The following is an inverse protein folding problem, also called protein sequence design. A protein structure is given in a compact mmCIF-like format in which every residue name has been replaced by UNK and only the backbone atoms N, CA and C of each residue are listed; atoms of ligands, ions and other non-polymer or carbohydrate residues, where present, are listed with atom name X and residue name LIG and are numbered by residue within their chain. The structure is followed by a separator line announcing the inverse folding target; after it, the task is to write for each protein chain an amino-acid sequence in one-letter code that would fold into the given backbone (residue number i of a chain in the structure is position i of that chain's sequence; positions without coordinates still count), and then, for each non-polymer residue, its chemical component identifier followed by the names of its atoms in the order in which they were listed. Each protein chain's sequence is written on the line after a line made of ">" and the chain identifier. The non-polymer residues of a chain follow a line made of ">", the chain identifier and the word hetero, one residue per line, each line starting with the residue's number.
data_IF_085769867754
#
_entry.id   IF_085769867754
#
_cell.length_a   1.000
_cell.length_b   1.000
_cell.length_c   1.000
_cell.angle_alpha   90.00
_cell.angle_beta   90.00
_cell.angle_gamma   90.00
#
_symmetry.space_group_name_H-M   'P 1'
#
loop_
_entity.id
_entity.type
_entity.pdbx_description
1 polymer ?
#
# COMPACT_ATOMS: atom_id res chain seq x y z
N UNK A 1 4.59 -26.30 -15.05
CA UNK A 1 4.73 -25.43 -16.38
C UNK A 1 6.24 -24.54 -16.24
N UNK A 2 7.17 -25.49 -16.54
CA UNK A 2 8.37 -24.43 -16.12
C UNK A 2 8.11 -22.85 -16.80
N UNK A 3 8.74 -21.88 -15.52
CA UNK A 3 7.61 -20.36 -15.85
C UNK A 3 9.22 -19.84 -16.10
N UNK A 4 9.63 -18.96 -17.23
CA UNK A 4 10.53 -18.50 -17.58
C UNK A 4 11.03 -17.55 -16.93
N UNK A 5 12.60 -17.21 -16.23
CA UNK A 5 12.69 -16.78 -15.30
C UNK A 5 12.43 -15.30 -15.82
N UNK A 6 12.60 -14.83 -17.18
CA UNK A 6 12.50 -13.37 -17.50
C UNK A 6 11.03 -12.92 -17.70
N UNK A 7 9.93 -14.22 -17.72
CA UNK A 7 8.22 -13.35 -17.09
C UNK A 7 8.43 -13.60 -15.93
N UNK A 8 8.94 -14.07 -15.25
CA UNK A 8 9.05 -14.07 -13.50
C UNK A 8 9.35 -12.59 -13.15
N UNK A 9 10.63 -12.43 -13.34
CA UNK A 9 11.39 -10.90 -13.48
C UNK A 9 10.22 -9.61 -13.97
N UNK A 10 9.91 -10.01 -15.08
CA UNK A 10 8.47 -8.85 -15.50
C UNK A 10 7.56 -8.64 -14.76
N UNK A 11 7.16 -9.80 -14.33
CA UNK A 11 5.82 -10.12 -13.31
C UNK A 11 6.16 -9.48 -11.83
N UNK A 12 7.56 -9.38 -11.12
CA UNK A 12 7.69 -8.84 -9.99
C UNK A 12 7.72 -7.28 -10.39
N UNK A 13 8.25 -7.27 -11.10
CA UNK A 13 8.57 -5.72 -11.60
C UNK A 13 6.89 -4.99 -11.86
N UNK A 14 6.31 -5.42 -12.54
CA UNK A 14 5.02 -5.13 -12.55
C UNK A 14 4.35 -5.30 -11.01
N UNK A 15 4.54 -6.15 -9.64
CA UNK A 15 3.95 -5.99 -8.45
C UNK A 15 4.79 -4.78 -7.72
N UNK A 16 6.02 -4.53 -8.46
CA UNK A 16 6.97 -3.40 -7.53
C UNK A 16 5.91 -2.28 -7.59
N UNK A 17 5.19 -2.03 -9.08
CA UNK A 17 4.68 -0.51 -9.40
C UNK A 17 3.46 -0.59 -8.70
N UNK A 18 2.87 -1.67 -8.87
CA UNK A 18 1.48 -1.93 -8.12
C UNK A 18 1.11 -1.71 -6.67
N UNK A 19 2.99 -1.96 -6.28
CA UNK A 19 2.99 -1.50 -4.55
C UNK A 19 3.26 0.02 -4.46
N UNK A 20 3.54 0.35 -5.38
CA UNK A 20 4.41 1.73 -4.69
C UNK A 20 2.61 2.51 -5.51
N UNK A 21 2.23 2.63 -6.98
CA UNK A 21 0.88 3.08 -7.15
C UNK A 21 -0.20 2.58 -5.68
N UNK A 22 -0.11 1.77 -5.19
CA UNK A 22 -1.52 1.06 -3.94
C UNK A 22 -0.98 2.27 -2.73
N UNK A 23 0.41 2.40 -2.49
CA UNK A 23 0.70 3.22 -1.54
C UNK A 23 0.50 4.68 -1.71
N UNK A 24 0.79 5.55 -2.79
CA UNK A 24 0.27 6.70 -3.43
C UNK A 24 -0.79 6.97 -3.23
N UNK A 25 -1.69 5.90 -3.54
CA UNK A 25 -3.37 5.71 -3.31
C UNK A 25 -3.82 5.83 -1.97
N UNK A 26 -3.03 4.76 -0.86
CA UNK A 26 -3.55 4.93 0.49
C UNK A 26 -3.10 6.35 1.42
N UNK A 27 -1.65 6.86 1.15
CA UNK A 27 -1.58 8.37 1.61
C UNK A 27 -2.98 9.13 0.89
N UNK A 28 -3.23 9.35 -0.37
CA UNK A 28 -4.60 9.90 -0.60
C UNK A 28 -5.52 9.62 -0.25
N UNK A 29 -5.27 8.55 0.21
CA UNK A 29 -6.81 8.34 1.11
C UNK A 29 -6.97 8.58 2.13
N UNK A 30 -5.72 9.07 3.46
CA UNK A 30 -5.25 9.48 4.04
C UNK A 30 -5.89 10.88 4.30
N UNK A 31 -5.06 11.52 3.16
CA UNK A 31 -5.23 12.91 3.16
C UNK A 31 -6.76 13.70 2.96
N UNK A 32 -7.32 12.66 2.41
CA UNK A 32 -8.88 13.19 1.91
C UNK A 32 -9.59 12.81 2.90
N UNK A 33 -9.45 11.80 4.20
CA UNK A 33 -9.81 11.62 5.28
C UNK A 33 -10.01 12.65 6.10
N UNK A 34 -8.60 13.60 6.27
CA UNK A 34 -8.27 14.88 6.90
C UNK A 34 -9.10 15.92 6.07
N UNK A 35 -9.38 15.96 5.22
CA UNK A 35 -10.27 16.99 4.25
C UNK A 35 -11.20 16.98 4.89
N UNK A 36 -12.25 16.13 5.33
CA UNK A 36 -13.42 15.98 5.64
C UNK A 36 -13.49 16.71 6.74
N UNK A 37 -12.52 16.47 7.93
CA UNK A 37 -12.51 17.54 9.02
C UNK A 37 -12.46 18.51 9.11
N UNK A 38 -11.76 19.25 7.87
CA UNK A 38 -12.07 20.64 8.28
C UNK A 38 -12.90 20.92 7.35
N UNK A 39 -13.50 19.80 6.26
CA UNK A 39 -14.80 20.73 5.56
C UNK A 39 -16.22 20.83 6.31
N UNK A 40 -16.03 20.30 7.55
CA UNK A 40 -17.59 20.32 8.48
C UNK A 40 -18.57 19.54 8.17
N UNK A 41 -18.13 18.82 7.19
CA UNK A 41 -19.21 17.59 6.71
C UNK A 41 -19.91 16.09 7.56
N UNK A 42 -19.26 16.17 8.87
CA UNK A 42 -19.33 15.26 9.67
C UNK A 42 -20.32 15.65 10.61
N UNK A 43 -21.23 14.94 11.10
CA UNK A 43 -21.90 15.01 12.39
C UNK A 43 -21.39 14.21 13.24
N UNK A 44 -21.50 14.69 14.43
CA UNK A 44 -21.27 13.47 15.78
C UNK A 44 -22.18 11.63 15.28
N UNK A 45 -21.39 10.96 15.32
CA UNK A 45 -22.43 9.79 15.20
C UNK A 45 -22.66 9.20 16.41
N UNK A 46 -23.93 8.84 16.56
CA UNK A 46 -24.29 8.16 18.36
C UNK A 46 -23.80 6.81 17.96
N UNK A 47 -22.43 6.11 18.88
CA UNK A 47 -21.96 5.02 18.86
C UNK A 47 -21.79 4.45 20.52
N UNK A 48 -21.34 3.26 20.55
CA UNK A 48 -21.00 2.92 22.14
C UNK A 48 -19.41 3.38 22.46
N UNK A 49 -20.15 4.17 23.50
CA UNK A 49 -19.02 5.50 24.38
C UNK A 49 -18.67 6.63 23.35
N UNK A 50 -18.89 7.25 24.81
CA UNK A 50 -18.85 8.82 24.12
C UNK A 50 -17.99 9.42 23.83
N UNK A 51 -16.61 8.66 23.40
CA UNK A 51 -15.38 9.21 22.94
C UNK A 51 -14.96 8.52 21.73
N UNK A 52 -16.38 8.17 21.05
CA UNK A 52 -16.36 8.16 19.16
C UNK A 52 -16.92 9.42 18.45
N UNK A 53 -16.13 10.32 18.67
CA UNK A 53 -17.02 11.54 18.02
C UNK A 53 -16.22 11.36 16.54
N UNK A 54 -17.14 12.47 15.65
CA UNK A 54 -16.81 11.94 14.10
C UNK A 54 -14.92 12.49 14.06
N UNK A 55 -14.80 12.82 15.00
CA UNK A 55 -13.19 13.92 14.65
C UNK A 55 -12.07 12.17 14.95
N UNK A 56 -12.82 11.88 16.16
CA UNK A 56 -12.00 10.95 16.60
C UNK A 56 -11.91 9.33 15.89
N UNK A 57 -12.73 9.22 15.26
CA UNK A 57 -13.17 8.32 13.94
C UNK A 57 -11.93 8.63 12.90
N UNK A 58 -11.73 10.11 12.31
CA UNK A 58 -11.11 10.29 11.40
C UNK A 58 -9.68 10.16 11.58
N UNK A 59 -9.23 10.67 13.23
CA UNK A 59 -8.16 10.60 14.12
C UNK A 59 -7.44 9.00 13.67
N UNK A 60 -8.31 8.11 13.95
CA UNK A 60 -7.86 7.25 14.17
C UNK A 60 -8.16 5.90 12.92
N UNK A 61 -8.84 6.62 11.63
CA UNK A 61 -8.58 6.25 10.39
C UNK A 61 -7.43 6.60 9.52
N UNK A 62 -7.04 7.74 10.26
CA UNK A 62 -5.77 8.73 9.83
C UNK A 62 -4.31 7.56 10.18
N UNK A 63 -4.39 6.99 11.38
CA UNK A 63 -3.34 6.66 11.96
C UNK A 63 -3.20 5.13 11.22
N UNK A 64 -4.57 4.45 10.85
CA UNK A 64 -4.25 2.89 10.34
C UNK A 64 -4.22 3.31 8.67
N UNK A 65 -4.21 4.30 8.13
CA UNK A 65 -3.83 4.23 6.98
C UNK A 65 -2.28 4.93 6.78
N UNK A 66 -1.92 5.39 7.75
CA UNK A 66 -0.29 5.78 8.01
C UNK A 66 0.31 4.52 8.12
N UNK A 67 0.33 3.61 8.87
CA UNK A 67 0.57 2.47 9.02
C UNK A 67 0.48 1.54 7.87
N UNK A 68 -0.64 1.55 7.46
CA UNK A 68 -0.89 0.84 5.81
C UNK A 68 0.21 1.13 4.90
N UNK A 69 0.77 2.58 4.83
CA UNK A 69 1.41 3.04 3.62
C UNK A 69 2.97 2.92 4.31
N UNK A 70 3.06 2.48 5.58
CA UNK A 70 4.81 2.59 6.33
C UNK A 70 4.82 0.89 5.48
N UNK A 71 3.49 -0.38 6.02
CA UNK A 71 3.55 -1.58 5.62
C UNK A 71 4.02 -1.89 3.95
N UNK A 72 2.95 -0.81 3.08
CA UNK A 72 3.44 -1.02 2.08
C UNK A 72 5.04 -0.56 1.09
N UNK A 73 5.61 0.37 2.33
CA UNK A 73 6.73 0.73 2.06
C UNK A 73 8.03 -0.32 1.93
N UNK A 74 7.51 -0.85 3.15
CA UNK A 74 7.87 -2.37 3.95
C UNK A 74 8.07 -3.40 2.25
N UNK A 75 6.98 -3.38 1.90
CA UNK A 75 6.70 -4.49 1.14
C UNK A 75 7.51 -3.49 -0.62
N UNK A 76 7.38 -2.98 -0.96
CA UNK A 76 8.29 -2.07 -1.67
C UNK A 76 9.68 -2.71 -1.77
N UNK A 77 9.89 -2.12 -0.67
CA UNK A 77 11.55 -2.42 -0.44
C UNK A 77 11.82 -4.01 -0.33
N UNK A 78 11.39 -4.91 0.45
CA UNK A 78 11.23 -6.76 -0.29
C UNK A 78 11.04 -6.90 -1.30
N UNK A 79 10.27 -6.40 -1.93
CA UNK A 79 10.22 -6.81 -3.47
C UNK A 79 11.67 -6.08 -4.60
N UNK A 80 11.84 -5.09 -4.13
CA UNK A 80 13.02 -4.78 -4.64
C UNK A 80 14.78 -5.60 -4.20
N UNK A 81 14.57 -5.81 -2.85
CA UNK A 81 15.72 -6.57 -2.82
C UNK A 81 15.48 -8.12 -3.11
N UNK A 82 14.46 -8.59 -3.80
CA UNK A 82 14.05 -10.18 -4.48
C UNK A 82 14.54 -10.01 -5.75
N UNK A 83 14.43 -8.43 -6.39
CA UNK A 83 15.23 -8.34 -7.72
C UNK A 83 16.67 -8.81 -7.69
N UNK A 84 17.38 -8.38 -6.28
CA UNK A 84 18.88 -8.48 -6.23
C UNK A 84 19.24 -10.36 -6.50
N UNK A 85 17.92 -11.07 -6.46
CA UNK A 85 18.92 -12.58 -6.42
C UNK A 85 17.99 -12.65 -7.97
N UNK A 86 16.91 -12.05 -8.30
CA UNK A 86 15.95 -13.08 -9.35
C UNK A 86 16.25 -12.31 -10.98
N UNK A 87 16.76 -11.13 -10.61
CA UNK A 87 17.56 -10.50 -11.88
C UNK A 87 18.32 -11.25 -12.61
N UNK A 88 19.48 -12.15 -11.67
CA UNK A 88 20.19 -13.05 -12.44
C UNK A 88 19.77 -14.48 -12.80
N UNK A 89 18.97 -15.18 -13.05
CA UNK A 89 18.20 -15.89 -13.47
C UNK A 89 18.42 -16.02 -14.87
N UNK A 90 18.82 -17.04 -15.80
CA UNK A 90 18.78 -17.01 -17.23
C UNK A 90 17.88 -18.34 -17.80
N UNK A 91 17.29 -18.30 -18.82
CA UNK A 91 16.82 -19.46 -19.23
C UNK A 91 18.32 -20.49 -19.82
N UNK A 92 17.55 -21.47 -19.40
CA UNK A 92 19.07 -22.36 -20.18
C UNK A 92 18.43 -22.83 -21.50
N UNK A 93 19.38 -21.99 -22.75
CA UNK A 93 19.14 -22.47 -24.17
C UNK A 93 19.90 -23.89 -24.13
N UNK A 94 18.79 -24.33 -24.17
CA UNK A 94 19.16 -26.01 -24.75
C UNK A 94 19.57 -25.61 -26.89
N UNK A 95 20.79 -25.73 -27.22
CA UNK A 95 21.33 -25.64 -28.37
C UNK A 95 20.85 -27.23 -29.06
#
# INVERSE_FOLDING_TARGET
>A
MLSDPLLLEARRAHLLDQLRELRSRVSQLADDYGALQTAGLLIDTEGAGALTTAASCVAGAREVFDEAALELAAAVDALDRAGTYTTRLRPVTLD
#
